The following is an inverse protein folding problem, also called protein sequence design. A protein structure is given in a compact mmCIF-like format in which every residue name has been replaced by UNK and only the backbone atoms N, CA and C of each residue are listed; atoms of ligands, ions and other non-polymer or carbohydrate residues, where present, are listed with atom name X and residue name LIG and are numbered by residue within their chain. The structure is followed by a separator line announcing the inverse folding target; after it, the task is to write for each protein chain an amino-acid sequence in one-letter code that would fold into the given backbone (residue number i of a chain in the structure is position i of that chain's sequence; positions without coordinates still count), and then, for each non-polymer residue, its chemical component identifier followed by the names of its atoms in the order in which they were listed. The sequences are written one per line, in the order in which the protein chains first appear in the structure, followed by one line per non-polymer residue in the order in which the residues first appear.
data_IF_475490722842
#
_entry.id   IF_475490722842
#
_cell.length_a   1.000
_cell.length_b   1.000
_cell.length_c   1.000
_cell.angle_alpha   90.00
_cell.angle_beta   90.00
_cell.angle_gamma   90.00
#
_symmetry.space_group_name_H-M   'P 1'
#
loop_
_entity.id
_entity.type
_entity.pdbx_description
1 polymer ?
#
# COMPACT_ATOMS: atom_id res chain seq x y z
N UNK A 1 -4.12 38.11 -15.51
CA UNK A 1 -4.90 38.13 -16.93
C UNK A 1 -6.08 37.55 -16.73
N UNK A 2 -7.36 38.63 -16.29
CA UNK A 2 -8.56 38.16 -16.20
C UNK A 2 -9.64 38.23 -17.49
N UNK A 3 -10.06 37.36 -17.65
CA UNK A 3 -11.06 37.44 -19.26
C UNK A 3 -12.24 36.63 -18.39
N UNK A 4 -13.34 37.57 -18.41
CA UNK A 4 -14.41 38.20 -19.23
C UNK A 4 -15.14 37.12 -19.32
N UNK A 5 -16.42 37.17 -18.53
CA UNK A 5 -17.87 36.49 -18.85
C UNK A 5 -18.48 37.08 -19.88
N UNK A 6 -18.82 36.44 -21.00
CA UNK A 6 -20.29 37.40 -21.64
C UNK A 6 -21.36 36.49 -21.47
N UNK A 7 -22.44 37.05 -21.14
CA UNK A 7 -23.75 36.72 -21.32
C UNK A 7 -24.46 37.72 -22.15
N UNK A 8 -25.44 37.55 -23.27
CA UNK A 8 -26.28 37.67 -24.68
C UNK A 8 -27.03 36.33 -24.99
N UNK A 9 -28.72 36.70 -25.05
CA UNK A 9 -29.57 37.28 -24.75
C UNK A 9 -30.95 36.82 -25.35
N UNK A 10 -32.00 36.87 -24.69
CA UNK A 10 -33.35 35.85 -24.68
C UNK A 10 -34.10 36.41 -26.27
N UNK A 11 -34.27 35.40 -27.10
CA UNK A 11 -34.95 35.51 -28.15
C UNK A 11 -36.87 34.68 -27.97
N UNK A 12 -37.73 35.93 -27.83
CA UNK A 12 -38.99 35.01 -27.65
C UNK A 12 -39.51 35.14 -29.26
N UNK A 13 -40.31 34.12 -29.61
CA UNK A 13 -40.64 33.68 -31.51
C UNK A 13 -42.05 32.69 -31.26
N UNK A 14 -42.70 33.41 -31.49
CA UNK A 14 -44.57 33.09 -31.33
C UNK A 14 -45.01 31.53 -31.96
N UNK A 15 -45.88 30.99 -31.59
CA UNK A 15 -46.67 30.05 -32.11
C UNK A 15 -47.14 29.77 -33.06
N UNK A 16 -46.85 28.52 -34.13
CA UNK A 16 -47.96 27.92 -34.80
C UNK A 16 -48.49 26.33 -34.15
N UNK A 17 -49.93 26.36 -34.06
CA UNK A 17 -50.75 25.32 -33.15
C UNK A 17 -50.94 24.71 -35.03
N UNK A 18 -50.77 23.64 -34.96
CA UNK A 18 -51.18 22.21 -35.67
C UNK A 18 -51.72 21.46 -35.01
N UNK A 19 -52.93 21.47 -35.16
CA UNK A 19 -54.28 20.66 -34.45
C UNK A 19 -54.01 19.15 -36.04
N UNK A 20 -53.64 18.21 -35.13
CA UNK A 20 -53.69 16.76 -35.98
C UNK A 20 -54.21 16.04 -35.12
N UNK A 21 -55.20 15.93 -35.05
CA UNK A 21 -55.81 14.61 -34.02
C UNK A 21 -55.82 13.43 -34.77
N UNK A 22 -55.83 12.33 -33.77
CA UNK A 22 -55.91 11.06 -33.87
C UNK A 22 -54.72 10.34 -33.95
N UNK A 23 -53.84 9.58 -33.08
CA UNK A 23 -54.40 7.89 -32.53
C UNK A 23 -53.95 7.79 -31.35
N UNK A 24 -55.26 7.31 -30.11
CA UNK A 24 -54.37 7.01 -28.64
C UNK A 24 -54.03 5.71 -28.82
N UNK A 25 -52.61 5.00 -29.46
CA UNK A 25 -51.96 3.92 -28.94
C UNK A 25 -51.61 4.22 -27.74
N UNK A 26 -52.30 3.15 -27.23
CA UNK A 26 -52.04 2.13 -25.83
C UNK A 26 -50.68 1.58 -26.34
N UNK A 27 -49.47 2.37 -25.93
CA UNK A 27 -47.93 1.66 -25.77
C UNK A 27 -48.12 0.71 -24.52
N UNK A 28 -48.62 -0.15 -24.53
CA UNK A 28 -48.57 -1.30 -23.04
C UNK A 28 -47.43 -2.22 -23.67
N UNK A 29 -46.20 -0.85 -23.43
CA UNK A 29 -44.39 -1.51 -23.50
C UNK A 29 -44.69 -2.40 -22.23
N UNK A 30 -44.28 -3.32 -21.86
CA UNK A 30 -43.65 -4.11 -21.00
C UNK A 30 -42.68 -3.71 -20.62
N UNK A 31 -42.29 -3.22 -19.20
CA UNK A 31 -41.03 -2.75 -18.97
C UNK A 31 -40.20 -3.74 -18.49
N UNK A 32 -39.63 -4.19 -19.55
CA UNK A 32 -38.40 -5.65 -18.82
C UNK A 32 -37.87 -4.77 -17.70
N UNK A 33 -36.97 -5.48 -17.22
CA UNK A 33 -35.91 -5.06 -16.46
C UNK A 33 -36.28 -4.33 -14.99
N UNK A 34 -37.19 -4.16 -14.10
CA UNK A 34 -36.98 -3.80 -12.73
C UNK A 34 -36.93 -4.75 -11.87
N UNK A 35 -37.17 -6.25 -12.22
CA UNK A 35 -37.05 -7.23 -10.95
C UNK A 35 -36.10 -7.54 -10.82
N UNK A 36 -34.94 -7.54 -12.02
CA UNK A 36 -33.34 -7.95 -11.57
C UNK A 36 -32.62 -6.97 -10.82
N UNK A 37 -32.24 -5.76 -11.29
CA UNK A 37 -31.41 -5.33 -9.98
C UNK A 37 -32.39 -4.55 -8.71
N UNK A 38 -33.77 -4.62 -8.45
CA UNK A 38 -34.49 -4.86 -7.25
C UNK A 38 -33.79 -6.67 -6.24
N UNK A 39 -33.86 -7.77 -6.99
CA UNK A 39 -34.19 -8.45 -6.79
C UNK A 39 -32.35 -9.26 -5.92
N UNK A 40 -31.32 -8.16 -6.70
CA UNK A 40 -30.00 -8.64 -6.85
C UNK A 40 -29.81 -7.48 -5.32
N UNK A 41 -30.21 -6.57 -5.09
CA UNK A 41 -30.38 -5.46 -4.43
C UNK A 41 -30.59 -6.28 -2.92
N UNK A 42 -31.99 -6.54 -3.05
CA UNK A 42 -32.45 -7.71 -1.85
C UNK A 42 -31.26 -8.89 -1.37
N UNK A 43 -30.96 -9.19 -1.91
CA UNK A 43 -29.98 -10.61 -2.05
C UNK A 43 -28.66 -9.90 -1.43
N UNK A 44 -28.53 -8.65 -1.60
CA UNK A 44 -27.23 -7.95 -1.22
C UNK A 44 -27.42 -7.72 0.35
N UNK A 45 -28.95 -7.07 0.60
CA UNK A 45 -29.28 -6.64 2.08
C UNK A 45 -29.38 -7.67 2.68
N UNK A 46 -29.40 -9.10 2.20
CA UNK A 46 -29.28 -10.19 3.02
C UNK A 46 -28.21 -10.58 3.31
N UNK A 47 -27.02 -10.45 3.46
CA UNK A 47 -25.83 -10.57 3.20
C UNK A 47 -25.40 -9.96 4.64
N UNK A 48 -24.49 -11.28 5.47
CA UNK A 48 -23.69 -10.84 6.80
C UNK A 48 -22.44 -11.21 6.54
N UNK A 49 -21.47 -9.72 8.02
CA UNK A 49 -20.31 -10.25 7.52
C UNK A 49 -19.45 -9.80 6.63
N UNK A 50 -18.61 -11.01 6.15
CA UNK A 50 -17.65 -11.37 4.94
C UNK A 50 -18.19 -11.43 3.86
N UNK A 51 -19.49 -12.12 4.15
CA UNK A 51 -19.85 -12.28 2.96
C UNK A 51 -20.93 -10.78 2.36
N UNK A 52 -20.68 -9.90 2.56
CA UNK A 52 -21.06 -8.61 1.85
C UNK A 52 -20.02 -8.64 0.86
N UNK A 53 -18.67 -8.67 1.06
CA UNK A 53 -17.92 -8.67 0.20
C UNK A 53 -17.45 -9.84 -1.08
N UNK A 54 -17.63 -8.90 -2.30
CA UNK A 54 -17.45 -9.64 -3.42
C UNK A 54 -16.19 -9.87 -4.37
N UNK A 55 -15.46 -8.80 -4.24
CA UNK A 55 -14.62 -8.24 -4.81
C UNK A 55 -13.06 -8.02 -3.56
N UNK A 56 -12.45 -8.30 -3.69
CA UNK A 56 -11.05 -8.32 -3.45
C UNK A 56 -10.27 -7.61 -4.33
N UNK A 57 -9.63 -6.60 -3.71
CA UNK A 57 -8.74 -6.28 -4.97
C UNK A 57 -7.31 -5.60 -4.09
N UNK A 58 -6.37 -6.27 -4.20
CA UNK A 58 -4.80 -6.11 -3.66
C UNK A 58 -4.31 -5.10 -4.42
N UNK A 59 -3.83 -4.06 -4.13
CA UNK A 59 -2.68 -3.08 -4.41
C UNK A 59 -1.32 -3.24 -3.50
N UNK A 60 -0.21 -4.58 -3.91
CA UNK A 60 0.82 -4.59 -3.40
C UNK A 60 2.01 -2.77 -3.73
N UNK A 61 2.86 -2.48 -2.51
CA UNK A 61 3.31 -1.86 -3.34
C UNK A 61 4.73 -1.96 -2.36
N UNK A 62 5.64 -1.85 -3.06
CA UNK A 62 7.33 -2.36 -2.05
C UNK A 62 7.91 -1.04 -2.24
N UNK A 63 8.70 -1.88 -1.34
CA UNK A 63 10.35 -1.07 -0.20
C UNK A 63 10.06 0.56 0.43
N UNK A 64 8.66 0.45 1.37
CA UNK A 64 8.64 1.19 2.31
C UNK A 64 8.14 0.96 3.19
N UNK A 65 8.60 1.27 4.43
CA UNK A 65 8.73 0.88 6.00
C UNK A 65 6.84 1.92 6.95
N UNK A 66 6.41 1.17 7.64
CA UNK A 66 5.29 2.05 7.97
C UNK A 66 5.82 3.42 8.39
N UNK A 67 6.88 3.49 9.44
CA UNK A 67 7.40 4.98 9.82
C UNK A 67 7.53 5.78 8.39
N UNK A 68 8.15 5.41 7.30
CA UNK A 68 8.56 5.86 5.86
C UNK A 68 6.97 6.62 5.41
N UNK A 69 6.20 6.25 5.62
CA UNK A 69 4.61 6.60 4.92
C UNK A 69 3.98 7.22 6.38
N UNK A 70 3.59 6.61 7.68
CA UNK A 70 2.84 6.88 8.50
C UNK A 70 3.43 7.22 9.54
N UNK A 71 4.94 7.37 9.96
CA UNK A 71 5.36 7.69 11.08
C UNK A 71 5.35 8.87 12.08
N UNK A 72 4.46 10.10 11.37
CA UNK A 72 3.82 10.98 11.71
C UNK A 72 2.09 11.12 11.62
N UNK A 73 1.69 9.86 11.69
CA UNK A 73 0.01 10.06 11.47
C UNK A 73 -0.24 9.66 13.09
N UNK A 74 -0.69 11.20 13.29
CA UNK A 74 -1.88 11.48 14.43
C UNK A 74 -2.42 9.89 14.81
N UNK A 75 -2.91 9.51 13.92
CA UNK A 75 -3.78 8.22 14.98
C UNK A 75 -3.52 6.85 14.31
N UNK A 76 -1.93 6.85 14.72
CA UNK A 76 -1.28 5.26 14.43
C UNK A 76 -0.07 5.24 15.75
N UNK A 77 0.30 4.15 15.65
CA UNK A 77 1.40 3.75 16.35
C UNK A 77 2.56 4.58 15.33
N UNK A 78 3.44 5.60 15.61
CA UNK A 78 4.19 5.89 14.73
C UNK A 78 5.52 6.74 15.62
N UNK A 79 5.88 6.89 14.57
CA UNK A 79 7.40 7.98 15.35
C UNK A 79 7.14 8.43 16.47
N UNK A 80 8.04 7.87 17.99
CA UNK A 80 7.87 8.36 18.97
C UNK A 80 8.13 9.91 19.45
N UNK A 81 7.37 10.73 19.86
CA UNK A 81 7.88 12.28 20.02
C UNK A 81 7.13 13.37 18.63
N UNK A 82 6.72 12.24 17.81
CA UNK A 82 5.98 13.05 16.60
C UNK A 82 4.57 13.05 16.27
N UNK A 83 3.88 13.70 15.69
CA UNK A 83 2.46 13.81 15.82
C UNK A 83 1.85 13.75 17.10
N UNK A 84 2.48 13.53 18.61
CA UNK A 84 1.97 13.34 19.81
C UNK A 84 2.22 11.54 20.12
N UNK A 85 2.97 10.99 19.58
CA UNK A 85 3.32 9.57 19.77
C UNK A 85 3.31 9.70 21.08
N UNK A 86 3.96 8.88 21.64
CA UNK A 86 4.45 8.75 23.09
C UNK A 86 6.24 8.36 23.52
N UNK A 87 6.55 8.50 24.15
CA UNK A 87 8.20 8.29 23.95
C UNK A 87 8.74 9.74 23.48
N UNK A 88 10.16 9.63 23.19
CA UNK A 88 11.15 10.55 22.87
C UNK A 88 11.62 10.04 21.50
N UNK A 89 11.78 11.65 20.69
CA UNK A 89 12.10 11.40 19.16
C UNK A 89 13.55 10.51 19.08
N UNK A 90 13.54 9.57 18.33
CA UNK A 90 14.68 8.72 18.09
C UNK A 90 16.16 9.14 17.40
N UNK A 91 17.55 9.13 18.61
CA UNK A 91 18.80 9.41 17.61
C UNK A 91 19.38 8.11 17.34
N UNK A 92 19.71 8.12 16.25
CA UNK A 92 20.04 6.58 15.79
C UNK A 92 21.70 7.37 15.65
N UNK A 93 22.77 6.25 16.01
CA UNK A 93 24.06 6.96 16.30
C UNK A 93 24.68 6.56 14.39
N UNK A 94 25.37 7.74 14.43
CA UNK A 94 26.19 7.72 13.12
C UNK A 94 27.44 8.20 13.11
N UNK A 95 28.21 7.12 12.16
CA UNK A 95 29.81 7.25 12.25
C UNK A 95 30.33 8.36 12.31
N UNK A 96 29.87 9.54 11.73
CA UNK A 96 30.08 11.03 11.47
C UNK A 96 29.94 11.87 12.11
N UNK A 97 28.47 12.01 13.09
CA UNK A 97 27.78 12.49 13.54
C UNK A 97 27.41 12.29 15.29
N UNK A 98 26.71 12.82 16.33
CA UNK A 98 26.51 12.88 17.32
C UNK A 98 25.37 11.39 17.28
N UNK A 99 24.09 11.81 16.65
CA UNK A 99 23.21 10.63 15.94
C UNK A 99 22.86 11.61 14.76
N UNK A 100 22.05 10.81 13.95
CA UNK A 100 20.81 11.17 13.46
C UNK A 100 19.58 11.02 13.44
N UNK A 101 18.71 11.67 13.45
CA UNK A 101 17.26 11.57 13.72
C UNK A 101 16.05 11.74 12.84
N UNK A 102 14.89 11.00 12.67
CA UNK A 102 14.01 10.94 11.78
C UNK A 102 13.74 12.85 10.98
N UNK A 103 13.52 12.55 9.99
CA UNK A 103 13.90 13.88 9.17
C UNK A 103 12.58 13.95 8.06
N UNK A 104 12.09 15.10 7.92
CA UNK A 104 11.18 15.26 6.57
C UNK A 104 11.95 15.06 5.47
N UNK A 105 11.43 14.19 4.92
CA UNK A 105 11.93 14.25 3.21
C UNK A 105 10.73 14.16 2.23
N UNK A 106 11.06 15.00 1.32
CA UNK A 106 9.98 15.62 0.35
C UNK A 106 10.01 14.77 -1.24
N UNK A 107 11.38 14.41 -1.18
CA UNK A 107 11.86 13.94 -2.51
C UNK A 107 10.96 12.83 -3.33
N UNK A 108 10.54 12.66 -4.42
CA UNK A 108 10.15 11.85 -5.10
C UNK A 108 10.82 10.43 -5.04
N UNK A 109 12.09 10.25 -5.25
CA UNK A 109 13.09 9.46 -5.46
C UNK A 109 13.71 9.32 -3.80
N UNK A 110 13.93 8.36 -3.30
CA UNK A 110 14.19 8.10 -2.25
C UNK A 110 15.50 6.26 -2.16
N UNK A 111 16.60 6.65 -2.60
CA UNK A 111 17.63 5.50 -2.29
C UNK A 111 17.23 4.35 -1.53
N UNK A 112 17.19 4.71 -0.10
CA UNK A 112 16.21 3.86 1.06
C UNK A 112 17.80 2.88 1.62
N UNK A 113 17.79 1.83 1.96
CA UNK A 113 18.61 0.76 2.28
C UNK A 113 18.82 -0.27 1.82
N UNK A 114 19.80 -1.25 2.54
CA UNK A 114 20.09 -2.47 1.98
C UNK A 114 18.72 -3.10 2.04
N UNK A 115 17.84 -4.23 1.56
CA UNK A 115 17.30 -5.03 2.07
C UNK A 115 17.28 -6.68 2.37
N UNK A 116 18.17 -7.31 2.64
CA UNK A 116 18.63 -8.93 2.60
C UNK A 116 18.18 -9.10 3.78
N UNK A 117 18.14 -10.11 4.14
CA UNK A 117 17.79 -10.65 5.47
C UNK A 117 18.79 -10.55 6.81
N UNK A 118 20.16 -10.18 6.21
CA UNK A 118 21.47 -10.32 7.22
C UNK A 118 21.27 -8.78 7.68
N UNK A 119 20.83 -7.49 6.41
CA UNK A 119 20.69 -5.99 6.65
C UNK A 119 19.44 -6.21 7.58
N UNK A 120 18.31 -6.80 7.30
CA UNK A 120 17.19 -6.40 8.39
C UNK A 120 17.73 -6.79 9.65
N UNK A 121 17.99 -7.97 10.10
CA UNK A 121 18.58 -8.60 11.30
C UNK A 121 19.33 -7.72 11.90
N UNK A 122 20.57 -6.48 11.29
CA UNK A 122 21.35 -5.97 11.58
C UNK A 122 20.79 -4.86 11.89
N UNK A 123 19.90 -4.14 11.05
CA UNK A 123 19.16 -3.21 11.37
C UNK A 123 18.35 -3.10 12.89
N UNK A 124 18.10 -4.69 13.27
CA UNK A 124 16.97 -4.58 14.30
C UNK A 124 18.15 -4.64 15.71
N UNK A 125 19.47 -4.98 15.69
CA UNK A 125 20.06 -5.19 16.58
C UNK A 125 19.61 -5.66 17.76
N UNK A 126 18.78 -7.28 17.74
CA UNK A 126 18.54 -7.98 18.56
C UNK A 126 17.09 -7.08 19.56
N UNK A 127 16.87 -6.39 18.93
CA UNK A 127 15.84 -5.30 19.35
C UNK A 127 16.22 -4.03 19.52
N UNK A 128 17.36 -3.50 19.67
CA UNK A 128 17.78 -1.87 20.10
C UNK A 128 17.38 -0.95 18.59
N UNK A 129 17.08 -1.43 17.16
CA UNK A 129 16.77 -0.79 16.58
C UNK A 129 17.65 0.42 16.40
N UNK A 130 18.59 0.17 15.98
CA UNK A 130 19.69 1.33 15.64
C UNK A 130 20.62 0.79 14.42
N UNK A 131 20.67 -0.28 14.28
CA UNK A 131 21.33 -0.31 12.98
C UNK A 131 21.36 0.31 11.57
N UNK A 132 20.40 0.82 11.27
CA UNK A 132 19.77 0.95 9.81
C UNK A 132 21.05 2.06 9.19
N UNK A 133 21.04 2.92 10.01
CA UNK A 133 22.31 3.98 9.40
C UNK A 133 23.27 3.31 9.00
N UNK A 134 24.39 2.26 9.87
CA UNK A 134 25.75 1.42 9.64
C UNK A 134 25.29 0.68 8.56
N UNK A 135 23.88 0.30 8.28
CA UNK A 135 23.72 -1.10 7.29
C UNK A 135 23.83 -0.32 5.78
N UNK A 136 23.40 1.61 5.89
CA UNK A 136 23.23 1.96 4.63
C UNK A 136 24.32 2.41 4.20
N UNK A 137 25.07 3.21 5.08
CA UNK A 137 26.71 3.27 4.70
C UNK A 137 27.14 2.26 4.54
N UNK A 138 27.33 1.03 5.36
CA UNK A 138 28.22 -0.01 4.29
C UNK A 138 28.21 -0.58 2.89
N UNK A 139 26.43 -0.44 2.52
CA UNK A 139 25.75 -0.94 1.62
C UNK A 139 26.23 0.29 0.32
N UNK A 140 26.87 1.36 0.57
CA UNK A 140 27.31 2.76 -0.44
C UNK A 140 28.51 2.50 -0.70
N UNK A 141 29.16 1.92 0.14
CA UNK A 141 30.76 1.55 -0.65
C UNK A 141 31.68 2.66 -0.57
N UNK A 142 31.47 3.53 -0.40
CA UNK A 142 32.13 5.10 -0.78
C UNK A 142 31.39 5.70 -1.79
N UNK A 143 30.05 5.48 -2.49
CA UNK A 143 29.62 6.19 -3.19
C UNK A 143 28.82 7.25 -2.60
N UNK A 144 29.56 8.52 -2.80
CA UNK A 144 29.24 9.86 -2.13
C UNK A 144 28.22 10.40 -2.64
N UNK A 145 27.13 9.96 -4.08
CA UNK A 145 26.47 10.95 -4.65
C UNK A 145 24.51 10.55 -3.69
N UNK A 146 24.85 9.29 -3.21
CA UNK A 146 23.58 8.77 -2.34
C UNK A 146 23.82 9.05 -0.63
N UNK A 147 22.76 10.19 -0.32
CA UNK A 147 22.50 10.13 1.19
C UNK A 147 23.21 9.30 2.11
N UNK A 148 23.93 9.37 3.72
CA UNK A 148 24.08 8.21 4.06
C UNK A 148 23.10 7.99 5.12
N UNK A 149 22.30 8.55 5.38
CA UNK A 149 20.78 9.18 5.99
C UNK A 149 19.32 8.70 5.84
N UNK A 150 19.32 8.58 4.28
CA UNK A 150 18.04 8.59 3.45
C UNK A 150 17.30 7.43 3.73
N UNK A 151 17.66 6.36 4.84
CA UNK A 151 16.95 5.20 5.75
C UNK A 151 16.29 5.98 6.98
N UNK A 152 16.59 7.43 6.98
CA UNK A 152 15.59 8.36 8.20
C UNK A 152 14.64 8.99 8.24
N UNK A 153 14.70 9.05 6.30
CA UNK A 153 13.51 10.20 5.74
C UNK A 153 12.15 9.57 6.10
N UNK A 154 11.38 10.17 6.30
CA UNK A 154 9.51 9.98 6.57
C UNK A 154 8.92 11.10 5.71
N UNK A 155 7.82 10.72 5.31
CA UNK A 155 6.58 11.22 4.28
C UNK A 155 5.89 12.04 5.13
N UNK A 156 5.06 12.74 4.58
CA UNK A 156 3.63 13.40 5.45
C UNK A 156 2.63 13.57 4.46
N UNK A 157 1.13 13.83 4.66
CA UNK A 157 0.11 13.65 4.02
C UNK A 157 0.19 14.91 2.73
N UNK A 158 1.38 16.00 3.17
CA UNK A 158 1.51 17.28 2.32
C UNK A 158 2.63 15.86 0.81
N UNK A 159 3.35 15.39 1.06
CA UNK A 159 3.95 14.81 0.18
C UNK A 159 3.09 13.32 -0.41
N UNK A 160 2.31 12.80 0.35
CA UNK A 160 1.93 11.61 -0.25
C UNK A 160 0.20 11.51 -0.04
N UNK A 161 -0.73 12.93 -0.18
CA UNK A 161 -2.02 13.08 0.02
C UNK A 161 -2.90 12.09 -0.48
N UNK A 162 -2.96 11.36 -1.10
CA UNK A 162 -3.82 10.19 -1.58
C UNK A 162 -3.39 9.07 -0.67
N UNK A 163 -2.05 8.35 -0.05
CA UNK A 163 -2.71 7.74 0.91
C UNK A 163 -2.71 8.01 2.35
N UNK A 164 -2.35 9.35 2.45
CA UNK A 164 -3.10 9.88 4.00
C UNK A 164 -4.33 9.91 4.11
N UNK A 165 -5.22 10.46 3.05
CA UNK A 165 -6.57 10.22 2.95
C UNK A 165 -7.44 9.42 2.99
N UNK A 166 -6.52 7.97 2.13
CA UNK A 166 -6.78 6.45 2.58
C UNK A 166 -7.00 6.35 3.73
N UNK A 167 -6.07 6.54 4.86
CA UNK A 167 -5.65 6.67 6.24
C UNK A 167 -6.45 6.78 6.70
N UNK A 168 -7.29 8.19 6.76
CA UNK A 168 -8.13 8.89 6.81
C UNK A 168 -9.54 8.53 6.79
N UNK A 169 -10.17 8.03 5.54
CA UNK A 169 -11.24 7.56 5.31
C UNK A 169 -11.49 6.15 5.04
N UNK A 170 -10.45 5.37 5.82
CA UNK A 170 -10.78 4.05 5.92
C UNK A 170 -9.79 3.18 6.97
N UNK A 171 -9.45 2.12 7.24
CA UNK A 171 -8.25 1.60 7.93
C UNK A 171 -7.02 1.53 7.65
N UNK A 172 -6.32 1.73 8.44
CA UNK A 172 -4.90 2.20 8.43
C UNK A 172 -4.55 0.45 9.14
N UNK A 173 -3.70 -0.49 8.97
CA UNK A 173 -2.99 -1.12 10.04
C UNK A 173 -1.81 -0.60 10.50
N UNK A 174 -1.77 -0.60 11.63
CA UNK A 174 -0.48 0.39 12.22
C UNK A 174 0.27 -1.25 12.74
N UNK A 175 -0.09 -2.09 12.62
CA UNK A 175 0.77 -3.80 13.66
C UNK A 175 0.51 -4.31 12.45
N UNK A 176 1.31 -4.29 11.39
CA UNK A 176 1.48 -4.88 10.16
C UNK A 176 2.69 -5.39 9.45
N UNK A 177 2.55 -6.48 10.32
CA UNK A 177 4.64 -6.94 9.68
C UNK A 177 4.41 -8.05 8.32
N UNK A 178 5.77 -7.12 7.70
CA UNK A 178 5.94 -8.45 6.63
C UNK A 178 6.20 -10.13 7.02
N UNK A 179 5.96 -11.22 6.28
CA UNK A 179 5.61 -12.43 7.22
C UNK A 179 7.02 -13.19 7.20
N UNK A 180 8.30 -12.64 6.47
CA UNK A 180 9.71 -13.16 6.69
C UNK A 180 10.33 -11.91 6.67
N UNK A 181 11.42 -11.63 7.32
CA UNK A 181 12.89 -10.49 7.03
C UNK A 181 13.57 -10.88 5.79
N UNK A 182 13.00 -10.73 4.37
CA UNK A 182 13.06 -11.49 3.17
C UNK A 182 12.87 -10.50 1.77
N UNK A 183 13.37 -10.59 0.53
CA UNK A 183 13.64 -9.84 -0.40
C UNK A 183 12.24 -9.58 -0.97
N UNK A 184 11.48 -9.02 -1.95
CA UNK A 184 10.29 -8.94 -2.62
C UNK A 184 10.01 -9.80 -3.18
N UNK A 185 10.70 -10.88 -4.00
CA UNK A 185 10.32 -12.11 -4.32
C UNK A 185 9.63 -13.36 -3.03
N UNK A 186 10.29 -13.33 -1.71
CA UNK A 186 9.65 -14.19 -1.08
C UNK A 186 8.30 -13.48 -0.55
N UNK A 187 8.39 -12.23 -0.57
CA UNK A 187 7.13 -11.57 -0.06
C UNK A 187 5.80 -11.60 -0.70
N UNK A 188 6.41 -11.57 -2.21
CA UNK A 188 4.91 -11.90 -3.13
C UNK A 188 4.70 -13.63 -3.12
N UNK A 189 5.28 -13.92 -2.96
CA UNK A 189 5.09 -15.40 -2.29
C UNK A 189 3.84 -16.06 -1.12
N UNK A 190 4.84 -15.29 0.17
CA UNK A 190 3.79 -15.22 1.08
C UNK A 190 2.72 -14.26 1.19
N UNK A 191 2.63 -13.72 -0.18
CA UNK A 191 1.13 -12.83 -0.53
C UNK A 191 -0.03 -13.52 -0.85
N UNK A 192 0.66 -14.71 -1.59
CA UNK A 192 -0.15 -15.46 -2.41
C UNK A 192 -0.85 -16.78 -1.81
N UNK A 193 0.62 -17.16 -1.00
CA UNK A 193 0.70 -18.49 -0.35
C UNK A 193 0.55 -18.95 0.96
N UNK A 194 1.31 -18.18 1.90
CA UNK A 194 1.59 -17.89 2.78
C UNK A 194 2.63 -18.56 3.29
N UNK A 195 3.25 -19.01 2.31
CA UNK A 195 4.78 -19.77 2.80
C UNK A 195 5.91 -19.26 1.76
N UNK A 196 6.71 -19.36 1.87
CA UNK A 196 8.23 -18.92 0.73
C UNK A 196 9.13 -19.87 1.57
N UNK A 197 10.16 -20.66 0.25
CA UNK A 197 10.65 -21.63 1.40
C UNK A 197 12.11 -21.49 0.00
N UNK A 198 13.69 -21.76 1.05
CA UNK A 198 14.65 -22.27 -0.26
C UNK A 198 14.82 -23.82 0.10
N UNK A 199 14.92 -24.45 -1.19
CA UNK A 199 15.25 -25.42 -1.48
C UNK A 199 16.70 -25.98 -1.51
N UNK A 200 17.21 -26.66 -0.80
CA UNK A 200 18.98 -27.14 -1.17
C UNK A 200 18.74 -28.06 -2.06
N UNK A 201 18.08 -28.89 -2.61
CA UNK A 201 17.91 -29.77 -3.95
C UNK A 201 16.69 -29.27 -4.56
N UNK A 202 16.97 -29.13 -6.54
CA UNK A 202 16.41 -28.81 -7.06
C UNK A 202 15.21 -29.50 -7.57
N UNK A 203 13.72 -29.75 -7.58
CA UNK A 203 12.78 -30.46 -7.52
C UNK A 203 12.48 -31.25 -6.34
N UNK A 204 12.81 -30.99 -5.07
CA UNK A 204 12.68 -31.63 -4.28
C UNK A 204 12.15 -31.38 -2.88
N UNK A 205 10.95 -31.11 -2.92
CA UNK A 205 10.34 -30.49 -1.74
C UNK A 205 10.66 -30.83 -0.42
N UNK A 206 11.16 -31.37 -0.08
CA UNK A 206 11.68 -32.33 1.26
C UNK A 206 12.99 -31.63 1.99
N UNK A 207 13.83 -31.49 0.58
CA UNK A 207 14.93 -30.32 0.86
C UNK A 207 14.48 -28.74 1.12
N UNK A 208 13.20 -28.63 1.02
CA UNK A 208 12.99 -27.15 1.39
C UNK A 208 12.75 -26.28 2.74
N UNK A 209 13.29 -25.62 3.27
CA UNK A 209 12.97 -24.94 4.41
C UNK A 209 12.37 -23.88 4.29
N UNK A 210 11.28 -23.13 5.34
CA UNK A 210 10.47 -21.90 5.63
C UNK A 210 12.07 -20.83 5.84
N UNK A 211 12.20 -20.05 5.01
CA UNK A 211 13.47 -19.19 5.21
C UNK A 211 13.69 -18.19 4.61
N UNK A 212 14.20 -17.27 5.15
CA UNK A 212 14.69 -16.21 4.37
C UNK A 212 16.06 -16.56 3.95
N UNK A 213 15.98 -16.79 2.06
CA UNK A 213 17.03 -17.51 1.62
C UNK A 213 17.45 -15.52 1.08
N UNK A 214 18.99 -15.21 0.92
CA UNK A 214 19.27 -14.15 0.18
C UNK A 214 19.47 -14.36 -1.40
N UNK A 215 19.16 -15.40 -1.94
CA UNK A 215 19.13 -16.18 -3.50
C UNK A 215 18.09 -17.26 -3.60
N UNK A 216 17.64 -16.52 -4.80
CA UNK A 216 16.30 -17.95 -5.13
C UNK A 216 16.91 -19.28 -5.65
N UNK A 217 16.15 -19.97 -4.57
CA UNK A 217 16.91 -21.51 -4.99
C UNK A 217 16.40 -21.88 -6.51
N UNK A 218 16.90 -22.79 -7.19
CA UNK A 218 16.74 -23.42 -8.85
C UNK A 218 15.24 -24.10 -8.60
N UNK A 219 14.58 -23.02 -8.91
CA UNK A 219 12.78 -23.45 -9.36
C UNK A 219 11.90 -23.83 -8.17
N UNK A 220 11.40 -23.21 -7.67
CA UNK A 220 9.98 -23.39 -6.79
C UNK A 220 8.99 -24.74 -7.11
N UNK A 221 9.86 -25.98 -6.46
CA UNK A 221 9.27 -26.93 -6.25
C UNK A 221 7.66 -26.59 -5.46
N UNK A 222 7.12 -26.01 -6.86
CA UNK A 222 5.98 -26.23 -5.86
C UNK A 222 4.82 -27.27 -5.53
N UNK A 223 4.38 -27.80 -4.39
CA UNK A 223 4.10 -28.83 -4.02
C UNK A 223 2.47 -28.44 -3.87
N UNK A 224 1.22 -29.02 -4.31
CA UNK A 224 -0.07 -28.66 -3.85
C UNK A 224 -0.37 -28.54 -2.27
N UNK A 225 -1.29 -27.45 -1.88
CA UNK A 225 -1.31 -27.42 -0.53
C UNK A 225 -1.57 -28.67 0.62
N UNK A 226 -2.51 -29.51 -0.69
CA UNK A 226 -3.07 -30.67 0.00
C UNK A 226 -2.33 -31.68 0.67
N UNK A 227 -0.55 -31.26 0.03
CA UNK A 227 0.31 -32.47 0.01
C UNK A 227 0.92 -32.31 1.82
N UNK A 228 0.68 -31.21 2.77
CA UNK A 228 1.38 -30.56 3.89
C UNK A 228 0.06 -30.94 4.84
N UNK A 229 -1.40 -31.46 4.82
CA UNK A 229 -2.07 -31.42 6.04
C UNK A 229 -2.05 -33.32 5.56
#
# INVERSE_FOLDING_TARGET
MRVARIAALLGAGALLAFAAASSAGSASGLRPAGHTHARTAARYAALKGIHKIRHVVIILQENRSFDSYFGTYRHADGIPGFAGHPGTVPCLPDSGESCVRPFHDRYDFNYGGPYAPRNAEADMDGGKMNGFIAQQEAALNGHRSVPKDDVMGYHNGKDIPNYWTYARDFVLQDHMFSSSLSTSNFQHLYLVSGWAAHCTVKGDPSSCRSGAASTPGPGYAWTDLTYLL
#
